data_IF_797573649934
#
_entry.id   IF_797573649934
#
_cell.length_a   1.000
_cell.length_b   1.000
_cell.length_c   1.000
_cell.angle_alpha   90.00
_cell.angle_beta   90.00
_cell.angle_gamma   90.00
#
_symmetry.space_group_name_H-M   'P 1'
#
loop_
_entity.id
_entity.type
_entity.pdbx_description
1 polymer ?
#
# COMPACT_ATOMS: atom_id res chain seq x y z
N UNK A 1 -10.33 11.06 -10.92
CA UNK A 1 -9.19 10.55 -10.96
C UNK A 1 -8.44 11.36 -10.00
N UNK A 2 -7.60 10.73 -8.61
CA UNK A 2 -6.51 11.77 -8.65
C UNK A 2 -5.38 11.92 -9.58
N UNK A 3 -4.84 12.90 -8.73
CA UNK A 3 -3.95 13.68 -9.30
C UNK A 3 -2.32 12.53 -10.16
N UNK A 4 -2.11 12.16 -8.95
CA UNK A 4 -1.31 10.51 -9.34
C UNK A 4 -1.56 9.55 -10.13
N UNK A 5 -2.89 9.35 -10.12
CA UNK A 5 -3.32 8.33 -10.66
C UNK A 5 -3.29 8.86 -12.48
N UNK A 6 -3.77 9.99 -12.61
CA UNK A 6 -3.56 10.87 -14.10
C UNK A 6 -2.73 10.99 -14.73
N UNK A 7 -1.11 11.40 -13.97
CA UNK A 7 0.52 11.33 -14.21
C UNK A 7 0.84 9.86 -14.49
N UNK A 8 0.15 8.95 -13.64
CA UNK A 8 0.60 7.45 -14.33
C UNK A 8 -0.37 6.88 -15.20
N UNK A 9 -1.67 7.37 -15.84
CA UNK A 9 -2.06 7.03 -16.98
C UNK A 9 -1.24 7.96 -18.46
N UNK A 10 -0.97 9.25 -17.72
CA UNK A 10 -0.34 9.78 -18.91
C UNK A 10 1.21 8.73 -19.44
N UNK A 11 2.10 9.01 -18.17
CA UNK A 11 2.78 8.40 -18.44
C UNK A 11 3.27 6.40 -19.43
N UNK A 12 2.37 6.21 -19.00
CA UNK A 12 1.77 4.63 -19.58
C UNK A 12 1.35 4.97 -21.18
N UNK A 13 0.31 5.59 -21.44
CA UNK A 13 -0.10 6.43 -22.84
C UNK A 13 1.47 6.44 -23.41
N UNK A 14 2.06 7.49 -23.02
CA UNK A 14 3.55 7.89 -23.92
C UNK A 14 4.23 6.58 -23.80
N UNK A 15 4.30 5.88 -23.03
CA UNK A 15 5.29 4.97 -23.39
C UNK A 15 4.52 3.83 -24.14
N UNK A 16 3.36 3.81 -24.33
CA UNK A 16 2.66 2.86 -24.99
C UNK A 16 2.78 3.32 -26.64
N UNK A 17 2.49 4.98 -26.78
CA UNK A 17 2.67 5.80 -28.33
C UNK A 17 4.49 5.46 -28.83
N UNK A 18 5.48 5.55 -27.77
CA UNK A 18 6.68 5.39 -28.17
C UNK A 18 7.19 3.90 -28.28
N UNK A 19 6.40 2.79 -28.05
CA UNK A 19 7.25 1.57 -28.52
C UNK A 19 7.39 1.44 -29.62
N UNK A 20 8.26 1.19 -30.13
CA UNK A 20 8.41 0.68 -31.92
C UNK A 20 7.39 -0.33 -31.95
N UNK A 21 7.44 -0.97 -33.48
CA UNK A 21 6.65 -2.00 -33.77
C UNK A 21 7.92 -2.92 -34.93
N UNK A 22 7.45 -3.78 -35.09
CA UNK A 22 8.58 -4.23 -36.40
C UNK A 22 8.74 -4.02 -37.27
N UNK A 23 8.06 -2.56 -37.85
CA UNK A 23 8.27 -1.90 -39.22
C UNK A 23 9.19 -0.85 -38.56
N UNK A 24 9.84 -0.72 -37.61
CA UNK A 24 10.53 0.52 -36.84
C UNK A 24 9.29 1.70 -36.86
N UNK A 25 7.80 1.43 -36.82
CA UNK A 25 7.24 2.25 -36.80
C UNK A 25 6.43 2.35 -35.44
N UNK A 26 6.48 3.88 -34.74
CA UNK A 26 5.88 4.13 -33.40
C UNK A 26 4.73 3.89 -33.42
N UNK A 27 4.21 3.27 -32.24
CA UNK A 27 2.88 2.77 -31.99
C UNK A 27 1.63 3.85 -32.33
N UNK A 28 2.41 5.21 -31.42
CA UNK A 28 1.32 6.18 -31.62
C UNK A 28 1.09 6.90 -33.06
N UNK A 29 1.81 6.89 -33.91
CA UNK A 29 1.60 6.93 -35.68
C UNK A 29 0.24 5.98 -35.68
N UNK A 30 -0.06 4.91 -35.57
CA UNK A 30 -0.94 3.88 -35.69
C UNK A 30 -2.65 4.86 -35.07
N UNK A 31 -3.24 5.14 -36.46
CA UNK A 31 -4.52 5.68 -36.44
C UNK A 31 -5.60 4.68 -35.75
N UNK A 32 -6.12 4.82 -34.74
CA UNK A 32 -6.91 4.36 -33.78
C UNK A 32 -7.77 3.19 -34.72
N UNK A 33 -8.30 3.42 -35.55
CA UNK A 33 -9.26 2.63 -36.82
C UNK A 33 -8.42 1.24 -37.26
N UNK A 34 -7.76 1.68 -37.09
CA UNK A 34 -6.49 0.67 -37.48
C UNK A 34 -5.67 -0.09 -36.61
N UNK A 35 -5.85 -0.03 -34.90
CA UNK A 35 -5.27 -0.87 -34.01
C UNK A 35 -6.10 -1.98 -33.94
N UNK A 36 -5.10 -3.34 -33.95
CA UNK A 36 -5.93 -4.62 -34.00
C UNK A 36 -5.21 -5.28 -32.60
N UNK A 37 -5.58 -6.21 -31.93
CA UNK A 37 -5.22 -6.94 -31.85
C UNK A 37 -3.71 -7.40 -31.69
N UNK A 38 -3.15 -7.84 -32.73
CA UNK A 38 -1.73 -8.38 -32.89
C UNK A 38 -1.18 -6.50 -32.76
N UNK A 39 -1.53 -5.86 -32.42
CA UNK A 39 -0.79 -4.81 -32.10
C UNK A 39 -0.64 -4.83 -30.45
N UNK A 40 -2.10 -4.98 -29.62
CA UNK A 40 -2.11 -4.79 -28.01
C UNK A 40 -1.12 -6.68 -28.01
N UNK A 41 -1.03 -7.38 -28.40
CA UNK A 41 -0.05 -8.40 -28.17
C UNK A 41 1.80 -8.11 -27.95
N UNK A 42 1.52 -7.46 -29.04
CA UNK A 42 2.66 -7.00 -29.74
C UNK A 42 3.44 -5.78 -28.45
N UNK A 43 2.26 -5.33 -28.05
CA UNK A 43 2.85 -4.24 -27.20
C UNK A 43 2.90 -4.85 -25.77
N UNK A 44 2.30 -5.77 -25.27
CA UNK A 44 1.93 -5.92 -24.28
C UNK A 44 3.28 -7.37 -23.83
N UNK A 45 3.74 -8.05 -24.99
CA UNK A 45 4.77 -8.72 -24.87
C UNK A 45 6.04 -7.99 -24.60
N UNK A 46 5.89 -6.93 -25.28
CA UNK A 46 7.30 -6.19 -25.49
C UNK A 46 7.29 -5.03 -23.85
N UNK A 47 6.36 -4.94 -22.92
CA UNK A 47 6.23 -4.32 -22.22
C UNK A 47 6.65 -5.67 -21.05
N UNK A 48 5.98 -7.07 -20.92
CA UNK A 48 6.77 -8.30 -20.06
C UNK A 48 8.31 -8.35 -20.36
N UNK A 49 8.72 -8.27 -21.24
CA UNK A 49 10.28 -8.63 -21.06
C UNK A 49 10.64 -7.15 -20.89
N UNK A 50 10.76 -5.67 -20.69
CA UNK A 50 11.25 -4.82 -20.39
C UNK A 50 10.63 -4.10 -18.84
N UNK A 51 9.59 -4.50 -18.54
CA UNK A 51 8.76 -3.75 -17.09
C UNK A 51 8.25 -4.53 -16.32
N UNK A 52 8.60 -5.84 -16.45
CA UNK A 52 8.03 -7.12 -15.79
C UNK A 52 6.56 -6.99 -15.70
N UNK A 53 6.06 -8.02 -15.40
CA UNK A 53 4.28 -8.54 -15.13
C UNK A 53 3.64 -7.37 -14.45
N UNK A 54 4.24 -6.26 -13.36
CA UNK A 54 2.99 -5.87 -12.55
C UNK A 54 2.20 -4.58 -13.46
N UNK A 55 4.22 -4.07 -14.01
CA UNK A 55 3.73 -2.99 -14.49
C UNK A 55 3.35 -3.15 -15.81
N UNK A 56 3.44 -3.96 -16.88
CA UNK A 56 2.87 -4.57 -18.35
C UNK A 56 1.27 -4.32 -17.51
N UNK A 57 1.07 -5.02 -17.07
CA UNK A 57 -0.74 -5.27 -16.43
C UNK A 57 -1.48 -4.13 -16.63
N UNK A 58 -0.25 -2.97 -15.34
CA UNK A 58 -0.92 -1.78 -15.10
C UNK A 58 -0.86 -0.94 -16.69
N UNK A 59 -0.05 -0.87 -17.51
CA UNK A 59 0.14 -0.39 -19.01
C UNK A 59 -1.41 -0.96 -19.71
N UNK A 60 -1.32 -2.30 -19.41
CA UNK A 60 -2.18 -2.94 -20.05
C UNK A 60 -3.72 -2.07 -19.93
N UNK A 61 -3.73 -2.28 -18.19
CA UNK A 61 -5.38 -1.24 -17.95
C UNK A 61 -5.30 0.00 -18.22
N UNK A 62 -4.22 0.97 -18.49
CA UNK A 62 -4.24 2.64 -18.49
C UNK A 62 -4.63 2.58 -20.51
N UNK A 63 -3.78 1.45 -21.36
CA UNK A 63 -4.57 1.35 -22.58
C UNK A 63 -5.93 0.73 -22.74
N UNK A 64 -6.17 0.27 -22.08
CA UNK A 64 -7.78 -0.34 -22.05
C UNK A 64 -8.63 0.95 -22.07
N UNK A 65 -8.41 1.92 -21.06
CA UNK A 65 -9.27 2.85 -20.86
C UNK A 65 -8.61 4.09 -21.74
N UNK A 66 -7.97 4.17 -22.40
CA UNK A 66 -7.97 5.23 -23.05
C UNK A 66 -8.57 4.29 -24.51
N UNK A 67 -8.65 3.11 -25.19
CA UNK A 67 -9.60 2.20 -26.17
C UNK A 67 -10.69 1.84 -25.88
N UNK A 68 -11.42 1.84 -24.95
CA UNK A 68 -12.86 2.40 -24.09
C UNK A 68 -13.36 3.82 -24.29
N UNK A 69 -12.31 4.57 -24.29
CA UNK A 69 -12.75 6.11 -24.37
C UNK A 69 -12.73 6.55 -25.60
N UNK A 70 -12.23 5.85 -26.77
CA UNK A 70 -11.53 5.99 -28.14
C UNK A 70 -13.43 5.29 -28.38
N UNK A 71 -13.48 4.03 -28.53
CA UNK A 71 -15.31 3.37 -28.19
C UNK A 71 -16.54 4.19 -27.84
N UNK A 72 -16.12 4.98 -26.98
CA UNK A 72 -17.18 6.10 -26.49
C UNK A 72 -17.30 7.33 -27.70
N UNK A 73 -16.23 7.23 -28.41
CA UNK A 73 -16.27 9.18 -29.19
C UNK A 73 -16.35 8.32 -30.93
N UNK A 74 -16.69 6.91 -30.88
CA UNK A 74 -16.60 6.32 -32.17
C UNK A 74 -15.70 6.16 -32.98
N UNK A 75 -14.27 6.37 -32.20
CA UNK A 75 -12.83 6.07 -33.23
C UNK A 75 -12.48 4.66 -33.13
N UNK A 76 -12.97 3.96 -32.66
CA UNK A 76 -12.55 2.43 -32.16
C UNK A 76 -14.35 1.68 -32.25
N UNK A 77 -14.55 0.36 -32.58
CA UNK A 77 -14.93 -0.36 -32.73
C UNK A 77 -15.50 -1.49 -31.78
N UNK A 78 -14.30 -1.66 -31.12
CA UNK A 78 -13.26 -2.78 -30.22
C UNK A 78 -12.14 -2.23 -29.57
N UNK A 79 -12.12 -3.05 -28.19
CA UNK A 79 -11.01 -2.54 -27.37
C UNK A 79 -10.25 -3.82 -27.71
N UNK A 80 -8.58 -3.77 -28.06
CA UNK A 80 -8.05 -4.71 -28.62
C UNK A 80 -6.97 -5.35 -27.21
N UNK A 81 -7.22 -4.83 -26.49
CA UNK A 81 -6.75 -5.07 -24.51
C UNK A 81 -7.43 -6.02 -24.03
N UNK A 82 -8.84 -5.95 -24.15
CA UNK A 82 -9.34 -6.94 -23.86
C UNK A 82 -9.50 -8.14 -23.90
N UNK A 83 -8.96 -8.30 -25.15
CA UNK A 83 -8.70 -9.65 -25.08
C UNK A 83 -7.04 -10.37 -24.90
N UNK A 84 -6.30 -9.06 -24.32
CA UNK A 84 -5.23 -9.97 -23.82
C UNK A 84 -5.36 -10.68 -22.55
N UNK A 85 -4.71 -11.94 -22.73
CA UNK A 85 -4.92 -12.81 -21.35
C UNK A 85 -3.18 -12.21 -20.39
N UNK A 86 -3.92 -11.77 -19.63
CA UNK A 86 -2.86 -11.10 -18.38
C UNK A 86 -2.13 -12.12 -18.03
N UNK A 87 -0.87 -12.03 -17.63
CA UNK A 87 0.01 -12.90 -16.77
C UNK A 87 -0.23 -12.39 -14.93
N UNK A 88 -0.20 -13.29 -14.46
CA UNK A 88 -0.10 -13.20 -12.91
C UNK A 88 0.85 -12.76 -12.06
N UNK A 89 0.59 -11.99 -11.21
CA UNK A 89 2.24 -11.25 -11.11
C UNK A 89 2.40 -12.40 -9.32
N UNK A 90 3.34 -12.50 -8.76
CA UNK A 90 3.60 -13.10 -7.81
C UNK A 90 3.06 -12.81 -7.05
N UNK A 91 2.64 -12.92 -6.16
CA UNK A 91 1.89 -12.32 -4.45
C UNK A 91 3.57 -12.41 -3.93
N UNK A 92 3.74 -11.17 -3.39
CA UNK A 92 4.26 -10.82 -2.37
C UNK A 92 3.99 -11.50 -0.72
N UNK A 93 4.70 -12.49 0.01
CA UNK A 93 4.23 -13.22 1.29
C UNK A 93 4.98 -12.83 2.41
N UNK A 94 5.86 -11.94 2.22
CA UNK A 94 6.89 -11.65 3.12
C UNK A 94 5.29 -10.50 4.47
N UNK A 95 6.52 -11.70 5.35
CA UNK A 95 5.70 -10.23 6.81
C UNK A 95 6.82 -10.31 8.08
N UNK A 96 6.66 -9.54 8.89
CA UNK A 96 7.59 -9.07 9.86
C UNK A 96 7.47 -9.82 10.80
N UNK A 97 8.46 -10.58 11.39
CA UNK A 97 8.17 -11.39 13.04
C UNK A 97 8.21 -10.04 13.87
N UNK A 98 7.43 -10.39 15.27
CA UNK A 98 7.47 -9.28 15.98
C UNK A 98 8.96 -8.76 16.93
N UNK A 99 9.48 -9.66 16.75
CA UNK A 99 11.03 -9.16 16.92
C UNK A 99 11.69 -8.09 15.77
N UNK A 100 11.48 -8.68 14.78
CA UNK A 100 12.06 -7.62 13.59
C UNK A 100 10.90 -6.25 13.62
N UNK A 101 10.00 -6.12 13.79
CA UNK A 101 9.31 -4.93 14.42
C UNK A 101 9.91 -4.32 15.32
N UNK A 102 9.82 -5.09 17.05
CA UNK A 102 10.41 -4.56 17.71
C UNK A 102 11.61 -4.43 17.57
N UNK A 103 12.62 -4.56 16.94
CA UNK A 103 14.04 -4.31 16.51
C UNK A 103 14.02 -2.50 16.10
N UNK A 104 13.22 -2.86 14.74
CA UNK A 104 13.26 -1.29 13.42
C UNK A 104 12.76 -0.15 14.95
N UNK A 105 11.67 -0.53 15.55
CA UNK A 105 11.21 0.71 16.46
C UNK A 105 12.30 0.65 17.34
N UNK A 106 13.11 0.68 18.12
CA UNK A 106 13.88 0.21 18.98
C UNK A 106 14.75 1.17 18.40
N UNK A 107 15.26 0.97 17.32
CA UNK A 107 16.52 1.61 16.38
C UNK A 107 15.79 3.07 16.43
N UNK A 108 14.75 2.73 15.51
CA UNK A 108 13.87 4.37 15.28
C UNK A 108 13.87 5.28 16.07
N UNK A 109 13.35 4.77 17.54
CA UNK A 109 13.30 5.57 18.65
C UNK A 109 14.21 5.98 19.00
N UNK A 110 15.85 5.65 19.12
CA UNK A 110 16.54 5.58 19.50
C UNK A 110 17.12 6.92 19.10
N UNK A 111 16.70 7.49 17.97
CA UNK A 111 17.73 8.41 17.32
C UNK A 111 16.24 9.80 16.89
N UNK A 112 16.75 10.87 17.26
CA UNK A 112 15.55 11.99 16.89
C UNK A 112 14.88 12.32 15.16
N UNK A 113 16.20 11.83 14.65
CA UNK A 113 15.82 11.57 13.11
C UNK A 113 14.96 10.93 12.48
N UNK A 114 14.86 9.40 13.32
CA UNK A 114 14.26 8.64 12.41
C UNK A 114 12.97 8.69 13.60
N UNK A 115 12.51 9.35 14.41
CA UNK A 115 11.35 9.06 15.43
C UNK A 115 10.14 9.28 14.85
N UNK A 116 9.95 9.74 13.87
CA UNK A 116 8.78 10.19 13.37
C UNK A 116 8.35 8.91 12.33
N UNK A 117 9.37 8.77 11.57
CA UNK A 117 9.13 6.90 11.10
C UNK A 117 9.04 6.22 11.69
N UNK A 118 9.69 5.78 12.99
CA UNK A 118 9.17 4.78 13.78
C UNK A 118 7.94 4.81 14.07
N UNK A 119 7.61 6.04 14.64
CA UNK A 119 5.68 6.17 14.72
C UNK A 119 5.27 6.05 13.82
N UNK A 120 5.13 6.28 12.53
CA UNK A 120 4.53 5.99 10.84
C UNK A 120 4.65 4.31 11.17
N UNK A 121 5.66 4.37 11.47
CA UNK A 121 5.34 2.50 11.28
C UNK A 121 4.76 1.81 12.96
N UNK A 122 5.17 2.34 14.14
CA UNK A 122 4.18 1.27 15.06
C UNK A 122 2.88 1.98 14.64
N UNK A 123 2.39 3.03 14.17
CA UNK A 123 0.54 2.96 13.69
C UNK A 123 0.82 2.20 12.75
N UNK A 124 1.07 2.16 12.18
CA UNK A 124 0.78 1.36 10.71
C UNK A 124 1.09 -0.56 11.15
N UNK A 125 1.75 -0.78 12.34
CA UNK A 125 1.88 -2.26 12.78
C UNK A 125 0.28 -2.23 13.40
N UNK A 126 0.51 -1.57 14.48
CA UNK A 126 -0.37 -1.65 15.47
C UNK A 126 -1.94 -1.58 15.13
N UNK A 127 -2.15 -0.73 14.01
CA UNK A 127 -3.51 -0.26 13.71
C UNK A 127 -3.65 -0.82 12.31
N UNK A 128 -2.75 -2.32 11.76
CA UNK A 128 -2.81 -2.78 10.58
C UNK A 128 -3.26 -1.63 9.46
N UNK A 129 -3.34 -0.16 9.79
CA UNK A 129 -3.55 0.58 8.54
C UNK A 129 -2.08 1.11 7.32
N UNK A 130 -2.34 1.58 6.27
CA UNK A 130 -1.94 1.51 4.99
C UNK A 130 -0.63 3.21 5.34
N UNK A 131 0.69 2.61 5.14
CA UNK A 131 1.54 3.22 5.72
C UNK A 131 0.93 5.28 4.59
N UNK A 132 0.81 5.31 4.21
CA UNK A 132 0.01 6.51 3.27
C UNK A 132 -0.84 7.37 4.28
N UNK A 133 -1.47 6.48 4.78
CA UNK A 133 -2.45 7.13 5.63
C UNK A 133 -2.08 7.52 7.25
N UNK A 134 -1.67 6.72 8.12
CA UNK A 134 -0.35 7.25 8.87
C UNK A 134 0.45 8.02 8.90
N UNK A 135 0.83 7.92 7.97
CA UNK A 135 2.15 9.23 7.04
C UNK A 135 1.27 11.16 7.22
N UNK A 136 -0.02 10.77 6.84
CA UNK A 136 -0.96 12.19 6.72
C UNK A 136 -1.99 11.95 8.03
N UNK A 137 -1.84 11.43 9.05
CA UNK A 137 -2.64 11.13 10.27
C UNK A 137 -2.31 12.89 10.80
N UNK A 138 -4.10 12.83 11.53
CA UNK A 138 -3.45 14.80 11.87
C UNK A 138 -4.04 14.68 13.13
N UNK A 139 -3.76 15.56 14.48
CA UNK A 139 -3.51 15.45 15.46
C UNK A 139 -4.99 15.19 16.00
N UNK A 140 -5.96 16.03 15.27
CA UNK A 140 -7.84 15.65 15.52
C UNK A 140 -8.02 14.10 14.89
N UNK A 141 -7.06 13.79 14.60
CA UNK A 141 -7.66 12.10 14.37
C UNK A 141 -7.42 10.94 15.68
N UNK A 142 -6.94 12.39 16.64
CA UNK A 142 -6.43 11.39 18.46
C UNK A 142 -7.15 11.73 19.36
N UNK A 143 -7.91 11.20 19.72
CA UNK A 143 -8.17 11.54 21.06
C UNK A 143 -7.49 10.53 22.09
N UNK A 144 -6.86 11.67 23.19
CA UNK A 144 -5.83 10.95 24.25
C UNK A 144 -6.71 10.61 25.37
N UNK A 145 -7.74 11.60 25.55
CA UNK A 145 -8.94 11.17 26.98
C UNK A 145 -9.44 9.74 26.51
N UNK A 146 -9.86 9.81 25.64
CA UNK A 146 -10.24 8.02 25.02
C UNK A 146 -9.68 7.21 24.39
N UNK A 147 -8.46 7.57 24.52
CA UNK A 147 -7.14 6.47 23.94
C UNK A 147 -7.78 5.99 22.55
N UNK A 148 -8.50 6.82 21.43
CA UNK A 148 -9.17 6.41 20.37
C UNK A 148 -8.37 7.12 18.99
N UNK A 149 -8.37 6.62 18.27
CA UNK A 149 -8.27 7.28 16.85
C UNK A 149 -9.69 6.58 15.94
N UNK A 150 -10.22 8.07 15.48
CA UNK A 150 -11.18 7.96 14.39
C UNK A 150 -10.46 8.40 12.96
N UNK A 151 -10.21 7.76 11.65
CA UNK A 151 -9.85 8.09 10.87
C UNK A 151 -10.99 7.63 9.71
N UNK A 152 -10.91 8.31 9.00
CA UNK A 152 -11.47 8.56 7.14
C UNK A 152 -10.35 7.66 6.41
N UNK A 153 -9.83 6.40 6.07
CA UNK A 153 -9.24 6.11 4.86
C UNK A 153 -9.11 6.64 3.62
N UNK A 154 -7.92 7.09 3.26
CA UNK A 154 -7.69 7.75 2.29
C UNK A 154 -8.44 7.01 0.60
N UNK A 155 -7.84 5.53 0.35
CA UNK A 155 -8.38 5.57 -0.44
C UNK A 155 -9.30 4.46 -0.97
N UNK A 156 -10.33 4.24 0.31
CA UNK A 156 -11.47 3.67 0.79
C UNK A 156 -12.52 4.45 1.17
N UNK A 157 -12.09 5.68 1.55
CA UNK A 157 -13.35 6.26 2.75
C UNK A 157 -13.70 5.56 3.73
N UNK A 158 -13.31 4.24 4.10
CA UNK A 158 -13.82 3.95 5.16
C UNK A 158 -13.28 4.00 6.22
N UNK A 159 -14.07 4.68 7.21
CA UNK A 159 -14.11 4.47 8.63
C UNK A 159 -13.60 3.68 9.56
N UNK A 160 -12.35 4.17 10.15
CA UNK A 160 -12.04 3.48 11.40
C UNK A 160 -11.98 4.14 12.51
N UNK A 161 -12.30 3.28 13.60
CA UNK A 161 -12.29 3.97 15.40
C UNK A 161 -11.36 2.51 16.13
N UNK A 162 -10.43 3.17 16.10
CA UNK A 162 -9.15 2.17 16.74
C UNK A 162 -8.97 2.53 18.37
N UNK A 163 -8.55 1.38 19.66
CA UNK A 163 -8.02 2.29 20.64
C UNK A 163 -6.80 2.26 20.43
N UNK A 164 -5.84 3.02 21.11
CA UNK A 164 -4.46 3.21 21.45
C UNK A 164 -3.55 2.44 21.98
N UNK A 165 -3.41 1.59 21.82
CA UNK A 165 -2.31 0.83 22.87
C UNK A 165 -1.32 1.67 24.04
N UNK A 166 -1.11 1.13 24.91
CA UNK A 166 -0.37 1.97 25.84
C UNK A 166 1.34 1.94 25.30
N UNK A 167 1.96 1.38 25.07
CA UNK A 167 3.21 2.06 24.42
C UNK A 167 2.99 3.08 23.11
N UNK A 168 2.35 2.58 22.00
CA UNK A 168 2.13 3.76 21.51
C UNK A 168 1.79 5.06 21.60
N UNK A 169 0.39 4.77 22.92
CA UNK A 169 -0.03 6.17 23.67
C UNK A 169 1.49 6.87 23.75
N UNK A 170 2.34 6.30 24.55
CA UNK A 170 3.33 6.81 25.41
C UNK A 170 4.01 7.75 24.43
N UNK A 171 4.57 7.17 22.74
CA UNK A 171 5.21 7.66 21.64
C UNK A 171 4.43 8.77 21.40
N UNK A 172 3.06 8.41 21.16
CA UNK A 172 2.60 9.80 20.59
C UNK A 172 2.58 10.89 21.16
N UNK A 173 2.23 10.79 23.00
CA UNK A 173 2.16 11.99 23.77
C UNK A 173 3.68 12.33 23.48
N UNK A 174 4.46 11.55 23.92
CA UNK A 174 6.31 12.83 23.25
C UNK A 174 6.07 12.96 22.43
N UNK A 175 5.77 12.40 21.12
CA UNK A 175 5.39 13.28 19.35
C UNK A 175 4.27 14.59 20.16
N UNK A 176 3.05 14.61 20.70
CA UNK A 176 2.52 15.64 20.47
C UNK A 176 3.45 17.01 21.25
N UNK A 177 3.38 16.54 21.89
CA UNK A 177 4.36 17.43 23.45
C UNK A 177 5.51 18.74 22.43
N UNK A 178 6.31 17.64 21.30
CA UNK A 178 7.29 18.64 20.39
C UNK A 178 6.43 19.26 19.28
N UNK A 179 5.60 18.54 18.64
CA UNK A 179 5.15 18.96 17.35
C UNK A 179 3.48 19.73 16.98
N UNK A 180 2.75 19.38 18.25
CA UNK A 180 1.61 19.95 18.42
C UNK A 180 1.48 21.02 17.82
N UNK A 181 2.07 21.76 18.13
CA UNK A 181 1.96 23.26 18.13
C UNK A 181 2.80 24.14 16.95
N UNK A 182 3.24 22.76 16.03
CA UNK A 182 4.40 23.37 14.49
C UNK A 182 3.82 22.22 13.74
N UNK A 183 2.86 21.68 13.62
CA UNK A 183 2.56 20.87 12.42
C UNK A 183 0.83 20.61 13.02
N UNK A 184 0.22 20.01 12.19
CA UNK A 184 -1.25 19.57 12.28
C UNK A 184 -0.86 18.10 12.18
N UNK A 185 -0.09 18.03 11.58
CA UNK A 185 0.72 16.05 11.25
C UNK A 185 1.17 15.42 12.47
N UNK A 186 0.51 14.44 12.74
CA UNK A 186 0.86 13.37 13.95
C UNK A 186 2.59 13.48 13.86
N UNK A 187 3.24 12.64 12.44
CA UNK A 187 4.09 12.31 12.62
C UNK A 187 5.05 13.49 11.32
N UNK A 188 5.33 14.51 11.46
CA UNK A 188 6.20 15.60 10.49
C UNK A 188 7.33 15.36 10.45
N UNK A 189 8.19 16.31 9.66
CA UNK A 189 9.89 15.74 9.64
C UNK A 189 10.00 16.39 10.81
N UNK A 190 11.22 15.95 11.15
CA UNK A 190 11.80 16.22 12.46
C UNK A 190 12.81 17.40 12.51
N UNK A 191 12.96 17.86 11.08
CA UNK A 191 13.71 19.13 10.37
C UNK A 191 12.86 19.50 9.25
N UNK A 192 12.48 20.99 9.96
CA UNK A 192 11.52 21.61 9.03
C UNK A 192 12.41 21.90 7.25
N UNK A 193 11.87 21.74 6.13
CA UNK A 193 12.19 22.11 5.26
C UNK A 193 10.92 23.81 5.15
N UNK A 194 12.08 24.70 4.60
CA UNK A 194 11.56 26.42 4.32
C UNK A 194 10.98 26.73 5.53
N UNK A 195 11.48 26.41 6.58
CA UNK A 195 10.74 26.60 7.79
C UNK A 195 9.18 25.94 8.06
N UNK A 196 8.97 25.11 7.31
CA UNK A 196 7.75 24.34 7.67
C UNK A 196 8.25 22.54 8.07
N UNK A 197 7.21 22.08 8.96
CA UNK A 197 7.25 20.66 9.79
C UNK A 197 5.77 20.32 8.50
N UNK A 198 5.92 19.54 7.66
CA UNK A 198 5.37 18.86 6.53
C UNK A 198 5.48 17.27 6.84
N UNK A 199 4.93 16.44 6.14
CA UNK A 199 4.60 15.19 6.17
C UNK A 199 5.91 14.96 5.02
N UNK A 200 6.49 13.71 5.41
CA UNK A 200 7.67 12.66 4.39
C UNK A 200 6.79 12.73 2.75
N UNK A 201 7.47 12.49 1.93
CA UNK A 201 7.27 12.07 0.56
C UNK A 201 7.22 10.41 0.44
N UNK A 202 6.35 9.67 -0.14
CA UNK A 202 6.59 8.40 0.34
C UNK A 202 8.05 7.82 -0.16
N UNK A 203 8.30 8.15 -1.17
CA UNK A 203 10.25 7.89 -1.39
C UNK A 203 11.60 8.14 -0.48
N UNK A 204 11.07 9.05 0.36
CA UNK A 204 11.76 9.75 1.30
C UNK A 204 12.04 8.66 2.85
N UNK A 205 10.11 8.37 3.01
CA UNK A 205 10.05 7.49 3.89
C UNK A 205 11.16 5.96 3.70
N UNK A 206 10.92 5.47 2.28
CA UNK A 206 11.24 4.74 1.67
C UNK A 206 13.00 4.80 2.13
N UNK A 207 13.53 5.52 1.71
CA UNK A 207 15.34 5.95 2.58
C UNK A 207 15.34 6.21 3.70
N UNK A 208 14.21 6.45 4.51
CA UNK A 208 14.31 6.44 6.16
C UNK A 208 14.60 5.33 6.25
N UNK A 209 13.54 4.50 6.28
CA UNK A 209 13.26 3.17 6.28
C UNK A 209 14.34 2.50 6.55
N UNK A 210 15.18 2.63 5.02
CA UNK A 210 16.49 1.61 4.13
C UNK A 210 17.30 1.49 5.62
N UNK A 211 17.36 3.27 5.92
CA UNK A 211 18.61 3.58 7.00
C UNK A 211 18.41 2.92 8.30
N UNK A 212 17.46 2.63 8.63
CA UNK A 212 17.20 2.26 9.97
C UNK A 212 17.20 0.64 9.74
N UNK A 213 16.58 0.08 8.48
CA UNK A 213 17.20 -0.96 8.26
C UNK A 213 18.88 -1.29 8.47
N UNK A 214 19.44 -0.70 8.04
CA UNK A 214 20.79 -0.98 8.14
C UNK A 214 21.54 -1.24 9.42
N UNK A 215 21.19 0.04 9.41
CA UNK A 215 21.25 0.41 11.66
C UNK A 215 21.01 -0.59 12.59
N UNK A 216 20.26 -1.50 11.74
CA UNK A 216 19.53 -2.24 12.94
C UNK A 216 19.67 -3.98 12.43
N UNK A 217 20.90 -3.99 11.47
CA UNK A 217 20.61 -5.42 10.71
C UNK A 217 19.70 -5.70 10.17
N UNK A 218 18.37 -5.13 9.82
CA UNK A 218 17.51 -6.15 8.94
C UNK A 218 17.46 -6.12 7.86
N UNK A 219 16.92 -7.17 7.06
CA UNK A 219 17.09 -7.27 5.86
C UNK A 219 16.41 -6.63 4.77
N UNK A 220 17.20 -6.79 3.86
CA UNK A 220 16.87 -5.34 3.15
C UNK A 220 15.39 -5.83 2.14
N UNK A 221 15.12 -7.14 2.27
CA UNK A 221 13.81 -7.60 1.82
C UNK A 221 12.30 -7.19 2.70
N UNK A 222 12.39 -6.59 3.36
CA UNK A 222 11.65 -6.17 4.47
C UNK A 222 11.10 -4.87 4.17
N UNK A 223 9.88 -4.69 3.64
CA UNK A 223 9.34 -2.86 3.40
C UNK A 223 8.11 -2.70 4.59
N UNK A 224 8.20 -1.65 4.59
CA UNK A 224 7.31 -0.56 5.03
C UNK A 224 6.12 -0.90 5.04
N UNK A 225 5.65 -1.23 3.82
CA UNK A 225 4.17 -1.75 2.95
C UNK A 225 4.19 -3.31 3.76
N UNK A 226 4.52 -3.87 3.73
CA UNK A 226 4.27 -5.10 4.61
C UNK A 226 3.94 -5.38 5.95
N UNK A 227 4.24 -4.44 6.90
CA UNK A 227 3.64 -4.32 8.28
C UNK A 227 2.10 -4.17 8.37
N UNK A 228 0.86 -3.43 6.94
CA UNK A 228 -0.77 -3.73 7.57
C UNK A 228 -1.02 -5.35 6.72
N UNK A 229 0.00 -6.45 6.18
CA UNK A 229 0.24 -7.37 5.98
C UNK A 229 0.54 -8.27 7.15
N UNK A 230 1.50 -8.24 7.92
CA UNK A 230 2.12 -8.50 8.96
C UNK A 230 0.78 -8.42 10.09
N UNK A 231 0.36 -7.40 10.93
CA UNK A 231 -1.24 -7.46 11.19
C UNK A 231 -2.05 -8.38 10.70
N UNK A 232 -2.33 -7.93 9.99
CA UNK A 232 -3.58 -8.89 9.63
C UNK A 232 -3.58 -9.65 9.43
N UNK A 233 -2.11 -10.67 9.25
CA UNK A 233 -2.27 -12.19 9.35
C UNK A 233 -1.89 -12.44 10.43
N UNK A 234 -1.09 -11.75 11.61
CA UNK A 234 -1.20 -11.94 12.56
C UNK A 234 -2.52 -12.29 13.70
N UNK A 235 -3.63 -10.95 13.05
CA UNK A 235 -4.78 -11.24 13.68
C UNK A 235 -5.58 -12.43 13.18
N UNK A 236 -5.12 -12.58 11.63
CA UNK A 236 -5.68 -14.64 11.20
C UNK A 236 -5.34 -15.49 11.93
N UNK A 237 -3.97 -15.31 12.11
CA UNK A 237 -3.32 -16.54 13.07
C UNK A 237 -3.72 -16.44 14.65
N UNK A 238 -4.39 -15.01 15.00
CA UNK A 238 -4.84 -15.44 16.41
C UNK A 238 -6.82 -16.37 16.21
N UNK A 239 -7.12 -16.30 14.85
CA UNK A 239 -8.14 -16.45 15.05
C UNK A 239 -9.16 -15.40 15.22
N UNK A 240 -9.29 -14.25 14.74
CA UNK A 240 -9.66 -12.91 14.55
C UNK A 240 -10.89 -13.51 13.56
N UNK A 241 -12.36 -13.03 13.44
CA UNK A 241 -13.02 -13.24 12.77
C UNK A 241 -13.02 -12.12 11.44
N UNK A 242 -13.55 -12.76 10.12
CA UNK A 242 -13.07 -11.77 9.01
C UNK A 242 -14.21 -10.20 9.28
N UNK A 243 -14.87 -10.13 9.99
CA UNK A 243 -15.73 -9.11 10.37
C UNK A 243 -15.00 -8.01 11.35
N UNK A 244 -14.52 -8.80 12.37
CA UNK A 244 -13.19 -8.49 13.15
C UNK A 244 -12.24 -7.57 12.73
N UNK A 245 -11.53 -8.56 11.52
CA UNK A 245 -10.53 -8.41 10.83
C UNK A 245 -10.84 -7.01 10.30
N UNK A 246 -11.64 -6.94 9.36
CA UNK A 246 -12.52 -5.62 8.08
C UNK A 246 -12.72 -4.45 9.19
N UNK A 247 -13.21 -4.31 10.26
CA UNK A 247 -13.20 -3.51 11.45
C UNK A 247 -11.94 -2.53 11.51
N UNK A 248 -11.15 -3.40 12.01
CA UNK A 248 -9.74 -2.71 12.34
C UNK A 248 -9.07 -2.18 11.05
N UNK A 249 -9.02 -3.16 9.82
CA UNK A 249 -8.58 -3.10 8.73
C UNK A 249 -9.01 -2.25 7.48
N UNK A 250 -10.48 -1.30 8.04
CA UNK A 250 -11.25 -0.93 7.21
C UNK A 250 -10.99 -1.71 5.71
N UNK A 251 -11.45 -2.70 5.58
CA UNK A 251 -11.46 -3.76 4.50
C UNK A 251 -12.90 -3.41 4.02
N UNK A 252 -13.73 -3.11 2.54
CA UNK A 252 -14.97 -3.40 2.81
C UNK A 252 -15.44 -4.47 2.14
N UNK A 253 -14.71 -5.82 1.71
CA UNK A 253 -15.41 -6.77 1.38
C UNK A 253 -14.40 -8.40 2.10
N UNK A 254 -14.82 -9.05 2.27
CA UNK A 254 -14.33 -10.00 2.27
C UNK A 254 -12.70 -10.37 1.35
N UNK A 255 -13.72 -10.68 0.20
CA UNK A 255 -12.05 -11.07 -0.88
C UNK A 255 -11.41 -10.05 -0.88
N UNK A 256 -11.18 -9.13 0.06
CA UNK A 256 -10.16 -8.29 0.29
C UNK A 256 -9.24 -8.72 1.13
N UNK A 257 -9.91 -9.43 2.06
CA UNK A 257 -9.38 -10.15 3.27
C UNK A 257 -8.62 -11.72 3.25
N UNK A 258 -8.90 -12.22 1.66
CA UNK A 258 -8.70 -13.04 1.18
C UNK A 258 -7.16 -13.34 1.42
N UNK A 259 -6.35 -12.28 0.18
CA UNK A 259 -4.59 -12.28 0.23
C UNK A 259 -4.02 -12.88 1.62
N UNK A 260 -4.82 -12.53 2.72
CA UNK A 260 -3.75 -12.57 4.25
C UNK A 260 -4.34 -13.77 4.43
N UNK A 261 -5.46 -14.42 4.17
CA UNK A 261 -6.25 -15.89 4.58
C UNK A 261 -4.96 -16.91 4.17
N UNK A 262 -3.58 -17.28 5.29
CA UNK A 262 -2.77 -18.42 4.75
C UNK A 262 -3.29 -18.99 5.44
N UNK A 263 -3.07 -20.65 4.89
CA UNK A 263 -3.12 -21.77 5.41
C UNK A 263 -1.89 -22.22 6.44
N UNK A 264 -2.37 -22.15 7.80
CA UNK A 264 -1.28 -22.20 8.63
C UNK A 264 -1.49 -23.51 9.49
N UNK A 265 -0.51 -23.98 9.84
CA UNK A 265 -1.06 -25.29 11.41
C UNK A 265 -1.76 -24.88 12.47
N UNK A 266 -1.04 -23.68 12.93
CA UNK A 266 -1.97 -22.98 13.53
C UNK A 266 -2.95 -22.64 13.61
N UNK A 267 -3.50 -22.05 12.57
CA UNK A 267 -4.88 -21.99 11.83
C UNK A 267 -6.00 -22.82 12.35
N UNK A 268 -5.18 -24.12 11.46
CA UNK A 268 -5.92 -25.42 11.27
C UNK A 268 -5.92 -26.07 12.65
N UNK A 269 -5.19 -25.98 13.43
CA UNK A 269 -4.94 -26.79 14.92
C UNK A 269 -6.17 -25.89 15.90
N UNK A 270 -6.10 -24.10 16.09
CA UNK A 270 -7.43 -23.38 16.20
C UNK A 270 -8.54 -23.58 15.83
N UNK A 271 -8.86 -24.22 14.89
CA UNK A 271 -10.19 -23.95 14.14
C UNK A 271 -10.74 -25.64 14.70
N UNK A 272 -9.90 -26.54 15.08
CA UNK A 272 -10.01 -28.12 15.19
C UNK A 272 -10.35 -28.22 16.69
N UNK A 273 -9.64 -27.61 17.74
CA UNK A 273 -9.69 -26.92 18.82
C UNK A 273 -10.97 -26.58 19.25
N UNK A 274 -11.26 -25.41 18.65
CA UNK A 274 -12.73 -24.59 18.84
C UNK A 274 -13.86 -25.70 18.33
N UNK A 275 -14.10 -26.08 17.33
CA UNK A 275 -14.56 -27.03 16.74
C UNK A 275 -14.91 -28.24 17.77
N UNK A 276 -14.28 -28.70 18.87
CA UNK A 276 -13.83 -29.70 19.75
C UNK A 276 -14.49 -29.10 21.30
N UNK A 277 -14.42 -28.69 21.35
CA UNK A 277 -14.74 -27.10 22.38
C UNK A 277 -16.57 -27.44 22.55
N UNK A 278 -17.06 -26.89 21.26
CA UNK A 278 -18.06 -26.90 21.08
C UNK A 278 -18.96 -28.14 21.13
N UNK A 279 -18.42 -29.14 21.06
CA UNK A 279 -19.12 -30.53 20.87
C UNK A 279 -19.54 -31.06 22.85
N UNK A 280 -19.25 -30.12 23.26
CA UNK A 280 -19.43 -30.52 25.00
C UNK A 280 -20.69 -29.44 25.29
#
# INVERSE_FOLDING_TARGET
>A
VSGQSQKDYYAAMIHACNTSLHNNRLFGNVKLKHVKFKHATYLYDTWLADKGVRRSNYHATCMSIVFNTAIRHEAMVSNPMSLIKRSKPHARKVKWSEQQVKLFLDTAFSQYRWRSIGLIFHMSYEWGQRLGDMRNLQWSNINFEDKKLDLEQSKRRADVHLPIGDDLLKQLQVQHSDFSTLSDCVAPRVYPRNGKYSTYKMAEISGLVNEVKEESGLPKELWGMDLRRTAITEMVEAGVDITGIMQVSGHNSPQSVMPYLVNTFSGASTALNKRKANKK
#
